data_IF_510896814390
#
_entry.id   IF_510896814390
#
_cell.length_a   1.000
_cell.length_b   1.000
_cell.length_c   1.000
_cell.angle_alpha   90.00
_cell.angle_beta   90.00
_cell.angle_gamma   90.00
#
_symmetry.space_group_name_H-M   'P 1'
#
loop_
_entity.id
_entity.type
_entity.pdbx_description
1 polymer ?
#
# COMPACT_ATOMS: atom_id res chain seq x y z
N UNK A 1 9.37 0.69 12.42
CA UNK A 1 8.96 0.64 10.95
C UNK A 1 8.27 1.49 10.62
N UNK A 2 8.23 2.15 9.70
CA UNK A 2 7.16 2.88 9.16
C UNK A 2 7.29 2.35 7.37
N UNK A 3 5.81 2.12 7.35
CA UNK A 3 5.80 1.88 5.59
C UNK A 3 4.70 3.25 5.33
N UNK A 4 4.86 3.57 4.24
CA UNK A 4 4.17 4.75 3.64
C UNK A 4 3.59 4.88 2.50
N UNK A 5 2.48 4.70 1.81
CA UNK A 5 1.86 5.28 0.47
C UNK A 5 1.28 6.48 0.86
N UNK A 6 1.96 7.77 0.24
CA UNK A 6 2.05 8.73 -0.33
C UNK A 6 1.47 9.14 -1.86
N UNK A 7 0.92 9.92 -2.08
CA UNK A 7 0.52 10.25 -3.16
C UNK A 7 1.72 9.91 -4.33
N UNK A 8 1.43 9.13 -5.40
CA UNK A 8 2.49 9.21 -6.35
C UNK A 8 4.11 8.41 -5.81
N UNK A 9 3.73 7.26 -5.96
CA UNK A 9 5.26 6.76 -5.09
C UNK A 9 6.12 6.83 -6.34
N UNK A 10 7.54 7.61 -6.04
CA UNK A 10 8.51 7.54 -6.91
C UNK A 10 9.26 6.60 -7.99
N UNK A 11 8.40 5.84 -8.16
CA UNK A 11 8.93 4.32 -8.99
C UNK A 11 10.00 5.11 -10.65
N UNK A 12 10.84 3.93 -10.80
CA UNK A 12 11.58 3.84 -11.69
C UNK A 12 10.80 2.72 -12.71
N UNK A 13 10.46 4.48 -13.95
CA UNK A 13 9.23 3.57 -14.72
C UNK A 13 9.89 2.70 -15.21
N UNK A 14 10.99 2.49 -15.77
CA UNK A 14 11.81 1.66 -17.13
C UNK A 14 12.24 0.76 -16.67
N UNK A 15 11.76 0.40 -15.22
CA UNK A 15 12.09 -0.96 -14.52
C UNK A 15 10.59 -1.64 -14.27
N UNK A 16 10.71 -3.12 -13.89
CA UNK A 16 9.73 -3.79 -13.73
C UNK A 16 9.17 -3.55 -12.07
N UNK A 17 8.28 -3.91 -11.92
CA UNK A 17 7.74 -3.76 -10.52
C UNK A 17 8.01 -4.41 -9.43
N UNK A 18 8.87 -5.66 -10.15
CA UNK A 18 9.93 -6.51 -9.01
C UNK A 18 11.06 -5.66 -8.87
N UNK A 19 11.54 -5.59 -9.47
CA UNK A 19 13.15 -4.79 -9.99
C UNK A 19 12.71 -3.34 -9.06
N UNK A 20 12.00 -2.42 -9.00
CA UNK A 20 11.59 -1.55 -8.43
C UNK A 20 12.23 -1.74 -6.50
N UNK A 21 10.53 -3.14 -6.60
CA UNK A 21 10.86 -3.21 -5.03
C UNK A 21 11.97 -4.07 -4.49
N UNK A 22 12.46 -4.46 -5.31
CA UNK A 22 14.42 -5.55 -4.92
C UNK A 22 14.97 -4.08 -4.60
N UNK A 23 15.16 -3.56 -5.60
CA UNK A 23 16.23 -2.61 -5.03
C UNK A 23 16.13 -1.76 -3.93
N UNK A 24 14.87 -1.35 -3.95
CA UNK A 24 14.59 -0.23 -2.27
C UNK A 24 14.56 -1.36 -1.17
N UNK A 25 14.32 -2.76 -1.84
CA UNK A 25 14.77 -4.27 -0.38
C UNK A 25 16.23 -4.06 0.20
N UNK A 26 17.12 -3.83 -1.24
CA UNK A 26 18.72 -4.36 -0.95
C UNK A 26 19.36 -3.06 -0.31
N UNK A 27 18.46 -2.00 -0.56
CA UNK A 27 19.51 -1.00 -0.03
C UNK A 27 18.94 -1.16 1.07
N UNK A 28 17.96 -1.54 2.17
CA UNK A 28 17.85 -1.38 3.35
C UNK A 28 17.89 -2.37 3.90
N UNK A 29 18.56 -3.71 3.36
CA UNK A 29 18.73 -4.79 4.02
C UNK A 29 17.68 -5.59 5.38
N UNK A 30 16.56 -5.58 4.95
CA UNK A 30 15.79 -5.45 6.00
C UNK A 30 15.03 -7.32 5.72
N UNK A 31 14.37 -7.73 4.36
CA UNK A 31 13.71 -8.88 3.68
C UNK A 31 14.70 -9.79 2.63
N UNK A 32 14.27 -10.69 2.30
CA UNK A 32 14.53 -11.22 1.39
C UNK A 32 14.09 -11.09 -0.52
N UNK A 33 14.44 -11.30 -0.79
CA UNK A 33 14.08 -11.77 -2.30
C UNK A 33 12.39 -12.19 -2.27
N UNK A 34 12.40 -13.41 -1.51
CA UNK A 34 11.38 -13.78 -1.75
C UNK A 34 10.08 -13.30 -1.05
N UNK A 35 10.39 -12.46 -0.06
CA UNK A 35 9.47 -11.46 0.98
C UNK A 35 8.94 -10.60 -0.25
N UNK A 36 9.89 -10.03 -1.07
CA UNK A 36 9.27 -9.23 -2.23
C UNK A 36 8.23 -9.64 -3.13
N UNK A 37 8.68 -10.97 -3.33
CA UNK A 37 7.67 -11.37 -4.10
C UNK A 37 6.58 -12.08 -3.61
N UNK A 38 6.22 -12.41 -2.13
CA UNK A 38 5.42 -12.76 -1.83
C UNK A 38 4.57 -11.58 -1.35
N UNK A 39 5.11 -10.65 -1.46
CA UNK A 39 3.83 -9.32 -1.00
C UNK A 39 3.71 -8.64 -2.11
N UNK A 40 3.81 -9.10 -3.48
CA UNK A 40 3.60 -8.81 -4.71
C UNK A 40 2.30 -9.61 -4.89
N UNK A 41 2.73 -10.73 -4.62
CA UNK A 41 1.49 -12.03 -5.12
C UNK A 41 0.33 -11.75 -4.40
N UNK A 42 0.40 -11.22 -3.22
CA UNK A 42 -0.44 -10.74 -2.23
C UNK A 42 -1.32 -9.85 -2.42
N UNK A 43 -0.58 -8.70 -3.29
CA UNK A 43 -1.51 -7.59 -4.17
C UNK A 43 -1.39 -7.84 -5.74
N UNK A 44 -1.65 -8.97 -5.67
CA UNK A 44 -2.16 -9.82 -7.07
C UNK A 44 -0.91 -9.40 -8.08
N UNK A 45 0.10 -9.42 -7.77
CA UNK A 45 1.09 -8.63 -8.91
C UNK A 45 1.94 -10.18 -9.13
N UNK A 46 1.97 -10.03 -10.35
CA UNK A 46 3.10 -11.26 -10.84
C UNK A 46 4.47 -10.36 -10.44
N UNK A 47 5.40 -10.98 -9.65
CA UNK A 47 6.60 -10.80 -9.84
C UNK A 47 7.67 -11.20 -11.34
N UNK A 48 7.19 -12.28 -11.81
CA UNK A 48 7.39 -12.14 -13.03
C UNK A 48 7.28 -11.24 -14.16
N UNK A 49 6.58 -11.37 -14.41
CA UNK A 49 6.03 -10.21 -15.23
C UNK A 49 7.25 -9.07 -15.53
N UNK A 50 7.84 -9.04 -17.05
CA UNK A 50 8.88 -8.15 -17.18
C UNK A 50 8.08 -6.44 -17.90
N UNK A 51 6.42 -6.00 -17.98
CA UNK A 51 6.40 -5.07 -17.90
C UNK A 51 6.78 -4.00 -17.41
N UNK A 52 7.05 -2.97 -18.05
CA UNK A 52 7.92 -1.66 -17.12
C UNK A 52 6.76 -0.76 -16.38
N UNK A 53 7.24 -0.36 -15.27
CA UNK A 53 5.93 0.21 -14.35
C UNK A 53 5.68 1.18 -15.19
N UNK A 54 6.43 2.23 -15.97
CA UNK A 54 5.75 3.11 -16.85
C UNK A 54 4.56 2.64 -17.88
N UNK A 55 4.25 1.08 -18.20
CA UNK A 55 3.28 0.87 -19.14
C UNK A 55 1.92 0.33 -18.13
N UNK A 56 2.20 0.45 -16.14
CA UNK A 56 1.05 -0.69 -15.58
C UNK A 56 -0.10 0.62 -15.57
N UNK A 57 -1.28 -0.01 -15.45
CA UNK A 57 -2.02 0.79 -15.50
C UNK A 57 -2.43 1.49 -13.90
N UNK A 58 -3.02 2.48 -13.56
CA UNK A 58 -3.24 3.48 -12.33
C UNK A 58 -3.54 1.93 -11.03
N UNK A 59 -3.88 1.05 -11.23
CA UNK A 59 -4.76 0.24 -10.15
C UNK A 59 -3.16 -0.68 -10.10
N UNK A 60 -2.75 -1.16 -11.28
CA UNK A 60 -1.29 -1.77 -10.74
C UNK A 60 -0.47 -1.05 -9.78
N UNK A 61 -0.21 0.37 -10.35
CA UNK A 61 0.55 1.22 -9.83
C UNK A 61 0.02 1.15 -8.15
N UNK A 62 -0.76 1.63 -8.10
CA UNK A 62 -1.19 1.73 -6.47
C UNK A 62 -0.96 0.40 -5.66
N UNK A 63 -1.40 -0.62 -6.52
CA UNK A 63 -1.24 -1.62 -5.87
C UNK A 63 0.45 -2.25 -5.78
N UNK A 64 1.25 -1.73 -6.18
CA UNK A 64 2.73 -1.55 -6.21
C UNK A 64 2.98 -0.90 -5.04
N UNK A 65 2.11 0.40 -5.05
CA UNK A 65 2.91 1.45 -3.87
C UNK A 65 2.73 0.87 -2.70
N UNK A 66 1.42 -0.09 -2.82
CA UNK A 66 0.79 -0.46 -1.21
C UNK A 66 1.97 -1.61 -1.25
N UNK A 67 2.61 -2.76 -1.89
CA UNK A 67 2.92 -3.50 -1.63
C UNK A 67 4.27 -3.09 -1.29
N UNK A 68 4.99 -1.68 -1.43
CA UNK A 68 6.32 -1.08 -1.59
C UNK A 68 6.36 -0.72 0.23
N UNK A 69 4.76 -0.28 0.43
CA UNK A 69 4.74 0.26 2.07
C UNK A 69 4.94 -1.07 3.05
N UNK A 70 4.26 -2.25 2.67
CA UNK A 70 4.08 -3.15 3.59
C UNK A 70 5.18 -4.16 3.45
N UNK A 71 5.87 -4.69 2.26
CA UNK A 71 6.95 -5.10 2.38
C UNK A 71 7.60 -5.61 3.70
N UNK A 72 8.32 -4.95 3.93
CA UNK A 72 9.17 -4.91 5.08
C UNK A 72 8.35 -5.34 6.94
N UNK A 73 7.15 -5.43 6.21
CA UNK A 73 6.49 -5.54 7.79
C UNK A 73 6.42 -4.61 8.89
N UNK A 74 6.04 -3.39 8.12
CA UNK A 74 6.51 -2.39 9.39
C UNK A 74 5.04 -2.10 10.59
N UNK A 75 5.55 -1.52 11.68
CA UNK A 75 4.81 -1.63 13.19
C UNK A 75 3.51 -0.36 12.57
N UNK A 76 4.05 0.68 12.10
CA UNK A 76 3.48 1.93 11.37
C UNK A 76 2.99 1.94 10.11
N UNK A 77 2.38 1.80 9.51
CA UNK A 77 1.75 2.22 7.81
C UNK A 77 0.51 3.17 7.84
N UNK A 78 1.31 4.15 7.21
CA UNK A 78 0.34 5.08 6.79
C UNK A 78 -0.41 5.03 5.14
N UNK A 79 -1.40 5.10 5.01
CA UNK A 79 -2.42 5.04 3.38
C UNK A 79 -2.70 6.16 2.99
N UNK A 80 -3.05 7.21 2.38
CA UNK A 80 -3.54 8.06 2.14
C UNK A 80 -4.16 7.78 0.69
N UNK A 81 -5.25 7.53 0.90
CA UNK A 81 -6.45 6.99 -0.50
C UNK A 81 -6.03 6.21 -1.05
N UNK A 82 -5.98 4.73 -0.74
CA UNK A 82 -5.20 4.14 -0.95
C UNK A 82 -5.98 2.96 -2.06
N UNK A 83 -7.11 3.35 -2.15
CA UNK A 83 -8.24 2.68 -2.71
C UNK A 83 -8.15 3.94 -4.15
N UNK A 84 -7.54 4.72 -4.46
CA UNK A 84 -7.87 5.76 -5.84
C UNK A 84 -7.26 5.10 -7.08
N UNK A 85 -7.87 5.11 -7.75
CA UNK A 85 -8.16 4.79 -9.25
C UNK A 85 -8.15 3.19 -9.28
N UNK A 86 -8.96 2.35 -7.76
CA UNK A 86 -9.24 0.68 -8.37
C UNK A 86 -10.41 0.42 -8.48
N UNK A 87 -10.78 -0.24 -9.66
CA UNK A 87 -12.26 -0.71 -9.40
C UNK A 87 -12.35 -1.69 -8.62
N UNK A 88 -14.09 -2.08 -8.54
CA UNK A 88 -14.61 -3.41 -7.47
C UNK A 88 -13.35 -4.20 -6.88
N UNK A 89 -12.70 -5.08 -7.12
CA UNK A 89 -11.99 -5.57 -7.27
C UNK A 89 -10.87 -5.78 -6.38
N UNK A 90 -10.16 -5.03 -7.22
CA UNK A 90 -8.87 -4.10 -6.31
C UNK A 90 -9.38 -3.36 -4.73
N UNK A 91 -10.64 -2.95 -4.91
CA UNK A 91 -10.83 -2.35 -3.73
C UNK A 91 -11.44 -3.04 -2.66
N UNK A 92 -11.70 -4.16 -3.13
CA UNK A 92 -12.13 -5.25 -1.86
C UNK A 92 -10.67 -6.22 -1.64
N UNK A 93 -9.41 -6.14 -2.47
CA UNK A 93 -8.62 -7.05 -2.18
C UNK A 93 -7.33 -5.97 -1.33
N UNK A 94 -7.56 -4.88 -1.15
CA UNK A 94 -6.79 -3.47 -0.24
C UNK A 94 -7.82 -3.76 0.94
N UNK A 95 -9.07 -4.16 0.61
CA UNK A 95 -9.44 -4.11 2.21
C UNK A 95 -9.15 -5.25 2.96
N UNK A 96 -9.15 -6.35 2.70
CA UNK A 96 -8.63 -7.38 2.85
C UNK A 96 -7.09 -7.58 2.92
N UNK A 97 -6.35 -6.83 2.34
CA UNK A 97 -4.57 -6.64 2.46
C UNK A 97 -4.98 -5.62 4.14
N UNK A 98 -5.32 -4.83 4.32
CA UNK A 98 -4.93 -4.11 5.12
C UNK A 98 -6.05 -4.89 6.00
N UNK A 99 -6.90 -5.54 6.46
CA UNK A 99 -7.46 -6.17 8.01
C UNK A 99 -6.41 -7.33 8.10
N UNK A 100 -5.84 -7.92 6.98
CA UNK A 100 -4.89 -8.87 7.22
C UNK A 100 -3.61 -7.92 8.22
N UNK A 101 -3.45 -7.35 8.14
CA UNK A 101 -1.91 -5.97 8.48
C UNK A 101 -2.17 -5.54 9.78
N UNK A 102 -3.77 -5.60 10.47
CA UNK A 102 -3.92 -5.21 11.50
C UNK A 102 -3.96 -6.71 12.19
N UNK A 103 -2.98 -6.27 13.16
CA UNK A 103 -2.70 -7.21 14.56
C UNK A 103 -2.11 -6.18 15.76
N UNK A 104 -2.08 -7.07 17.01
CA UNK A 104 -1.70 -6.43 17.66
C UNK A 104 -0.23 -5.94 17.38
N UNK A 105 0.03 -4.54 18.35
CA UNK A 105 1.45 -3.89 17.47
C UNK A 105 1.73 -3.09 16.65
N UNK A 106 0.54 -3.79 15.55
CA UNK A 106 0.59 -2.63 14.57
C UNK A 106 -0.83 -1.83 14.67
N UNK A 107 0.14 -0.56 13.61
CA UNK A 107 -1.26 0.29 14.05
C UNK A 107 -1.17 1.08 12.07
N UNK A 108 -2.39 1.13 11.58
CA UNK A 108 -2.78 1.91 10.47
C UNK A 108 -3.38 3.27 10.44
N UNK A 109 -2.44 4.14 10.02
CA UNK A 109 -3.40 5.76 9.66
C UNK A 109 -3.62 5.58 8.15
N UNK A 110 -5.50 5.40 8.00
CA UNK A 110 -5.83 6.02 6.78
C UNK A 110 -6.55 6.93 6.51
N UNK A 111 -5.93 7.84 5.58
CA UNK A 111 -6.67 8.86 5.06
C UNK A 111 -7.65 8.82 3.61
N UNK A 112 -8.87 9.07 4.41
CA UNK A 112 -9.76 8.72 3.08
C UNK A 112 -11.06 9.31 3.01
N UNK A 113 -11.80 10.10 1.92
CA UNK A 113 -12.81 10.86 1.67
C UNK A 113 -13.83 9.91 1.44
N UNK A 114 -13.51 8.28 1.56
CA UNK A 114 -14.82 7.70 1.56
C UNK A 114 -15.43 6.94 2.64
N UNK A 115 -16.19 7.46 3.23
CA UNK A 115 -17.36 6.59 4.28
C UNK A 115 -17.15 5.74 4.05
N UNK A 116 -17.79 4.87 3.42
CA UNK A 116 -17.63 3.00 3.27
C UNK A 116 -16.41 2.66 3.69
N UNK A 117 -15.14 3.14 3.26
CA UNK A 117 -14.04 2.63 3.72
C UNK A 117 -13.73 2.89 5.15
N UNK A 118 -13.85 4.15 5.42
CA UNK A 118 -13.38 4.66 6.61
C UNK A 118 -15.14 3.34 8.05
N UNK A 119 -15.38 2.85 7.41
CA UNK A 119 -16.83 2.37 8.34
C UNK A 119 -16.72 0.96 8.32
N UNK A 120 -15.78 0.65 7.31
CA UNK A 120 -15.44 -1.00 7.49
C UNK A 120 -14.08 -1.22 7.92
N UNK A 121 -13.24 -0.16 7.52
CA UNK A 121 -11.93 -0.53 8.09
C UNK A 121 -11.11 0.02 9.62
N UNK A 122 -12.00 1.22 9.86
CA UNK A 122 -11.05 1.87 11.03
C UNK A 122 -11.96 2.08 12.58
N UNK A 123 -11.01 1.56 13.32
CA UNK A 123 -11.87 1.23 14.85
C UNK A 123 -11.88 3.03 15.04
N UNK A 124 -10.82 3.88 15.32
CA UNK A 124 -11.37 5.14 15.54
C UNK A 124 -11.38 6.09 14.18
N UNK A 125 -11.74 7.07 14.37
CA UNK A 125 -12.23 8.04 13.01
C UNK A 125 -11.88 9.16 13.67
N UNK A 126 -10.82 10.07 13.06
CA UNK A 126 -10.34 11.42 13.11
C UNK A 126 -10.99 12.20 12.24
N UNK A 127 -12.26 13.45 11.72
CA UNK A 127 -12.42 14.18 11.20
C UNK A 127 -11.37 15.84 11.37
N UNK A 128 -10.87 16.13 9.93
CA UNK A 128 -9.89 17.39 9.51
C UNK A 128 -10.67 18.32 8.73
N UNK A 129 -11.04 19.29 9.24
CA UNK A 129 -11.64 20.09 8.79
C UNK A 129 -11.27 21.97 9.46
N UNK A 130 -10.75 22.57 7.97
CA UNK A 130 -10.45 24.10 8.64
C UNK A 130 -9.30 23.86 9.28
N UNK A 131 -8.24 23.04 9.10
CA UNK A 131 -7.17 23.11 10.06
C UNK A 131 -7.16 22.48 11.31
N UNK A 132 -8.26 21.76 11.85
CA UNK A 132 -9.03 21.40 12.75
C UNK A 132 -8.64 19.82 12.75
N UNK A 133 -8.52 18.78 14.21
CA UNK A 133 -8.81 17.28 14.50
C UNK A 133 -9.69 17.32 15.01
N UNK A 134 -10.87 16.56 14.72
CA UNK A 134 -11.59 16.31 16.16
C UNK A 134 -12.29 14.65 16.14
N UNK A 135 -12.31 14.52 16.91
CA UNK A 135 -12.54 12.70 16.56
C UNK A 135 -14.07 12.65 17.10
N UNK A 136 -14.05 11.41 16.31
CA UNK A 136 -15.73 11.22 15.84
C UNK A 136 -16.12 10.35 16.49
#
# INVERSE_FOLDING_TARGET
>A
KMGALIENPGFMWHETGFENLWYLAKIRHCIQKSDVEDTMRLLELDPALKTKVGKYSLGMKQRLGIAQAIMEDPDLLILDEPMNGLDESGVKLIRNVIRKFRQPGKIVLLASHNREDIEILCDEVYQVQNGQIEKR
#
